data_IF_733306377271
#
_entry.id   IF_733306377271
#
_cell.length_a   1.000
_cell.length_b   1.000
_cell.length_c   1.000
_cell.angle_alpha   90.00
_cell.angle_beta   90.00
_cell.angle_gamma   90.00
#
_symmetry.space_group_name_H-M   'P 1'
#
loop_
_entity.id
_entity.type
_entity.pdbx_description
1 polymer ?
#
# COMPACT_ATOMS: atom_id res chain seq x y z
N UNK A 1 8.01 -37.38 -1.18
CA UNK A 1 8.91 -35.81 -1.44
C UNK A 1 8.05 -35.32 0.00
N UNK A 2 8.99 -34.78 1.14
CA UNK A 2 8.66 -33.84 1.94
C UNK A 2 8.26 -32.65 1.99
N UNK A 3 6.78 -32.27 1.83
CA UNK A 3 6.44 -30.85 1.25
C UNK A 3 6.68 -29.84 2.13
N UNK A 4 7.38 -28.76 1.31
CA UNK A 4 7.88 -27.66 2.00
C UNK A 4 7.00 -26.89 2.27
N UNK A 5 7.19 -26.43 3.45
CA UNK A 5 6.12 -25.29 4.07
C UNK A 5 6.28 -23.76 3.68
N UNK A 6 5.35 -23.10 2.82
CA UNK A 6 5.42 -21.94 2.27
C UNK A 6 4.98 -20.82 3.04
N UNK A 7 5.67 -19.78 3.02
CA UNK A 7 5.31 -18.93 4.07
C UNK A 7 5.21 -17.68 3.59
N UNK A 8 4.04 -16.65 3.12
CA UNK A 8 3.59 -15.50 2.38
C UNK A 8 3.67 -14.08 3.99
N UNK A 9 4.46 -13.36 3.55
CA UNK A 9 4.38 -12.01 4.07
C UNK A 9 4.20 -11.45 2.65
N UNK A 10 3.25 -10.49 3.46
CA UNK A 10 2.43 -9.20 2.24
C UNK A 10 3.20 -7.95 2.94
N UNK A 11 3.77 -7.04 1.87
CA UNK A 11 3.56 -5.86 1.76
C UNK A 11 2.84 -4.91 1.61
N UNK A 12 2.24 -3.71 2.16
CA UNK A 12 1.01 -2.35 1.12
C UNK A 12 2.54 -1.48 1.58
N UNK A 13 2.29 -1.02 0.63
CA UNK A 13 3.32 0.14 -0.58
C UNK A 13 2.99 1.18 -0.71
N UNK A 14 3.10 1.92 0.34
CA UNK A 14 2.40 3.53 -0.13
C UNK A 14 3.23 4.52 -0.50
N UNK A 15 2.38 5.80 -1.41
CA UNK A 15 3.29 6.98 -2.21
C UNK A 15 4.54 7.38 -1.17
N UNK A 16 4.82 7.11 0.08
CA UNK A 16 6.14 7.33 1.14
C UNK A 16 7.32 6.57 0.51
N UNK A 17 7.23 5.78 0.00
CA UNK A 17 8.14 5.12 -0.65
C UNK A 17 8.58 5.48 -2.25
N UNK A 18 7.73 5.68 -3.04
CA UNK A 18 7.74 6.66 -4.48
C UNK A 18 8.48 8.25 -3.95
N UNK A 19 8.09 8.47 -3.18
CA UNK A 19 8.60 10.14 -2.13
C UNK A 19 10.09 10.26 -2.17
N UNK A 20 10.03 9.05 -0.72
CA UNK A 20 11.42 8.72 -0.50
C UNK A 20 12.60 8.95 -1.42
N UNK A 21 12.00 7.49 -2.56
CA UNK A 21 13.27 7.07 -3.74
C UNK A 21 13.80 8.77 -4.91
N UNK A 22 12.26 9.04 -4.79
CA UNK A 22 12.56 10.78 -5.68
C UNK A 22 13.36 12.01 -4.80
N UNK A 23 13.29 12.16 -3.36
CA UNK A 23 13.82 12.71 -2.43
C UNK A 23 16.08 12.38 -2.84
N UNK A 24 15.99 11.64 -2.58
CA UNK A 24 17.30 10.82 -2.92
C UNK A 24 17.79 10.70 -3.91
N UNK A 25 17.29 10.20 -4.89
CA UNK A 25 17.42 10.71 -6.42
C UNK A 25 17.81 12.47 -6.83
N UNK A 26 17.32 13.05 -5.79
CA UNK A 26 17.06 14.55 -5.85
C UNK A 26 16.20 15.18 -7.32
N UNK A 27 15.24 14.26 -7.50
CA UNK A 27 14.32 14.52 -8.60
C UNK A 27 13.72 16.27 -8.39
N UNK A 28 13.26 16.95 -9.08
CA UNK A 28 12.96 18.05 -9.18
C UNK A 28 11.50 17.95 -8.49
N UNK A 29 10.60 17.19 -8.63
CA UNK A 29 9.62 16.79 -8.14
C UNK A 29 9.04 15.76 -7.61
N UNK A 30 7.99 16.02 -6.95
CA UNK A 30 7.81 14.25 -6.25
C UNK A 30 6.07 14.12 -6.94
N UNK A 31 6.04 12.63 -6.95
CA UNK A 31 4.50 12.52 -6.86
C UNK A 31 3.34 12.65 -5.75
N UNK A 32 3.31 13.53 -4.88
CA UNK A 32 2.17 14.24 -4.72
C UNK A 32 1.11 14.45 -5.10
N UNK A 33 0.16 14.80 -4.25
CA UNK A 33 -1.06 15.32 -5.28
C UNK A 33 -1.12 17.25 -5.13
N UNK A 34 -0.33 17.29 -4.45
CA UNK A 34 -0.10 18.79 -4.13
C UNK A 34 0.91 19.33 -5.57
N UNK A 35 2.19 18.94 -5.76
CA UNK A 35 2.61 18.36 -6.54
C UNK A 35 2.25 18.45 -8.26
N UNK A 36 1.41 17.55 -8.02
CA UNK A 36 0.15 17.35 -9.45
C UNK A 36 -0.81 18.37 -9.73
N UNK A 37 -1.09 19.38 -8.62
CA UNK A 37 -2.14 20.40 -8.73
C UNK A 37 -1.50 21.84 -9.25
N UNK A 38 -0.12 21.82 -8.85
CA UNK A 38 0.56 22.81 -9.30
C UNK A 38 0.84 22.40 -11.03
N UNK A 39 1.23 21.28 -10.88
CA UNK A 39 1.88 20.50 -12.76
C UNK A 39 0.20 21.26 -13.55
N UNK A 40 -1.19 20.98 -12.86
CA UNK A 40 -2.32 20.94 -14.00
C UNK A 40 -2.37 22.83 -13.76
N UNK A 41 -2.02 23.47 -12.75
CA UNK A 41 -2.23 24.83 -12.78
C UNK A 41 -0.96 25.28 -14.17
N UNK A 42 0.11 24.64 -14.28
CA UNK A 42 1.33 25.29 -15.27
C UNK A 42 1.05 24.57 -16.90
N UNK A 43 -0.05 23.66 -17.02
CA UNK A 43 -0.57 22.88 -18.01
C UNK A 43 -2.14 23.30 -18.61
N UNK A 44 -2.27 24.04 -18.10
CA UNK A 44 -3.95 24.58 -18.52
C UNK A 44 -4.75 23.15 -18.99
N UNK A 45 -4.90 22.24 -18.14
CA UNK A 45 -6.50 21.47 -18.62
C UNK A 45 -7.35 21.85 -18.84
N UNK A 46 -7.73 21.05 -19.89
CA UNK A 46 -9.52 21.58 -20.30
C UNK A 46 -10.21 22.34 -19.05
N UNK A 47 -10.64 23.38 -19.01
CA UNK A 47 -11.43 24.84 -18.48
C UNK A 47 -12.43 24.71 -17.63
N UNK A 48 -13.27 23.47 -18.67
CA UNK A 48 -14.68 23.56 -18.44
C UNK A 48 -14.93 22.02 -17.70
N UNK A 49 -13.40 21.01 -17.41
CA UNK A 49 -13.79 20.02 -16.54
C UNK A 49 -13.69 20.40 -14.78
N UNK A 50 -15.25 20.07 -14.57
CA UNK A 50 -15.56 20.18 -13.09
C UNK A 50 -14.97 19.84 -12.19
N UNK A 51 -13.86 19.04 -12.04
CA UNK A 51 -12.97 18.69 -10.98
C UNK A 51 -11.39 19.66 -11.18
N UNK A 52 -11.32 19.75 -12.15
CA UNK A 52 -10.31 21.03 -12.30
C UNK A 52 -10.68 22.40 -11.85
N UNK A 53 -11.78 22.76 -12.26
CA UNK A 53 -12.45 23.98 -11.52
C UNK A 53 -12.85 23.67 -10.02
N UNK A 54 -13.06 22.67 -9.20
CA UNK A 54 -13.03 22.50 -7.71
C UNK A 54 -12.13 22.59 -7.18
N UNK A 55 -11.11 22.02 -7.48
CA UNK A 55 -9.62 21.91 -7.36
C UNK A 55 -9.00 23.43 -7.13
N UNK A 56 -8.88 23.97 -8.44
CA UNK A 56 -8.58 25.72 -8.58
C UNK A 56 -9.24 26.17 -7.70
N UNK A 57 -10.76 26.28 -7.43
CA UNK A 57 -11.74 27.10 -6.99
C UNK A 57 -11.14 27.17 -5.07
N UNK A 58 -11.31 25.83 -4.47
CA UNK A 58 -10.41 25.49 -3.40
C UNK A 58 -9.43 25.68 -3.10
N UNK A 59 -8.47 25.85 -3.83
CA UNK A 59 -6.83 26.63 -3.38
C UNK A 59 -6.82 28.38 -3.44
N UNK A 60 -7.70 28.67 -4.32
CA UNK A 60 -8.08 30.30 -4.40
C UNK A 60 -8.83 30.46 -3.01
N UNK A 61 -9.95 30.02 -2.46
CA UNK A 61 -10.50 30.39 -0.75
C UNK A 61 -9.89 30.04 0.11
N UNK A 62 -8.57 29.13 0.09
CA UNK A 62 -7.59 29.10 1.06
C UNK A 62 -8.71 27.84 2.00
N UNK A 63 -9.29 27.35 1.09
CA UNK A 63 -10.37 25.69 1.74
C UNK A 63 -9.37 24.01 1.17
N UNK A 64 -8.05 24.69 1.08
CA UNK A 64 -6.85 23.49 0.59
C UNK A 64 -7.23 22.29 0.82
N UNK A 65 -7.33 22.36 2.53
CA UNK A 65 -7.50 21.17 3.22
C UNK A 65 -8.58 19.99 3.02
N UNK A 66 -9.46 20.40 2.31
CA UNK A 66 -10.43 19.60 0.83
C UNK A 66 -9.78 18.99 0.35
N UNK A 67 -8.76 19.51 -0.49
CA UNK A 67 -8.01 18.76 -1.85
C UNK A 67 -6.92 18.34 -0.90
N UNK A 68 -6.25 18.38 0.27
CA UNK A 68 -5.45 17.65 0.60
C UNK A 68 -5.03 15.97 0.44
N UNK A 69 -6.24 15.71 0.30
CA UNK A 69 -6.66 14.31 0.06
C UNK A 69 -7.89 14.56 -1.23
N UNK A 70 -6.93 13.81 -2.62
CA UNK A 70 -7.93 13.90 -3.35
C UNK A 70 -9.24 13.10 -3.20
N UNK A 71 -8.77 12.13 -2.68
CA UNK A 71 -10.43 11.43 -2.50
C UNK A 71 -11.36 11.73 -1.53
N UNK A 72 -11.20 12.60 -0.90
CA UNK A 72 -12.03 13.32 -0.08
C UNK A 72 -12.50 14.05 -0.91
N UNK A 73 -11.74 15.32 -1.64
CA UNK A 73 -12.30 16.46 -2.35
C UNK A 73 -13.03 15.83 -3.36
N UNK A 74 -13.00 14.53 -4.05
CA UNK A 74 -13.93 14.15 -5.11
C UNK A 74 -15.05 13.62 -3.92
N UNK A 75 -15.14 13.12 -3.02
CA UNK A 75 -16.15 12.55 -2.47
C UNK A 75 -17.10 13.53 -2.17
N UNK A 76 -16.37 14.39 -1.44
CA UNK A 76 -17.24 15.35 -0.71
C UNK A 76 -17.85 16.81 -1.47
N UNK A 77 -16.84 16.91 -2.47
CA UNK A 77 -17.21 18.54 -3.63
C UNK A 77 -17.94 17.73 -4.71
N UNK A 78 -17.28 17.12 -5.39
CA UNK A 78 -17.68 16.66 -6.59
C UNK A 78 -19.01 15.62 -6.74
N UNK A 79 -18.93 14.27 -5.93
CA UNK A 79 -20.26 13.41 -5.96
C UNK A 79 -21.42 13.55 -5.68
N UNK A 80 -21.57 14.42 -4.86
CA UNK A 80 -23.09 15.45 -4.25
C UNK A 80 -23.45 16.00 -5.27
N UNK A 81 -22.68 17.19 -5.54
CA UNK A 81 -22.57 18.01 -7.22
C UNK A 81 -23.87 16.91 -8.17
N UNK A 82 -22.87 16.06 -8.68
CA UNK A 82 -23.30 14.96 -9.80
C UNK A 82 -24.30 14.27 -9.62
N UNK A 83 -24.76 13.96 -8.26
CA UNK A 83 -25.86 12.82 -7.73
C UNK A 83 -27.08 14.10 -7.35
N UNK A 84 -27.02 15.11 -7.85
CA UNK A 84 -27.90 15.87 -7.17
C UNK A 84 -29.05 15.81 -8.35
N UNK A 85 -30.31 14.98 -8.06
CA UNK A 85 -31.32 15.12 -8.96
C UNK A 85 -32.00 16.93 -9.59
N UNK A 86 -31.96 17.66 -8.74
CA UNK A 86 -32.04 18.87 -9.09
C UNK A 86 -31.41 20.12 -10.56
N UNK A 87 -30.08 19.71 -9.68
CA UNK A 87 -28.85 20.02 -11.16
C UNK A 87 -28.87 19.62 -12.24
N UNK A 88 -29.59 18.38 -12.49
CA UNK A 88 -29.18 17.91 -14.32
C UNK A 88 -28.30 17.91 -14.68
N UNK A 89 -26.68 17.59 -13.96
CA UNK A 89 -25.37 17.09 -14.34
C UNK A 89 -25.72 15.81 -14.92
N UNK A 90 -25.17 15.70 -16.75
CA UNK A 90 -24.72 14.51 -16.83
C UNK A 90 -23.55 13.82 -16.64
N UNK A 91 -24.14 12.76 -15.74
CA UNK A 91 -23.15 11.45 -15.50
C UNK A 91 -21.60 11.47 -16.31
N UNK A 92 -22.20 11.24 -17.58
CA UNK A 92 -21.62 11.15 -18.50
C UNK A 92 -20.52 12.17 -19.37
N UNK A 93 -21.02 13.25 -19.02
CA UNK A 93 -19.85 14.76 -18.64
C UNK A 93 -18.97 14.38 -17.13
N UNK A 94 -19.46 14.10 -16.41
CA UNK A 94 -18.09 13.72 -15.47
C UNK A 94 -17.03 12.60 -15.42
N UNK A 95 -17.99 11.82 -15.94
CA UNK A 95 -17.04 10.23 -16.41
C UNK A 95 -15.49 11.07 -17.54
N UNK A 96 -16.49 11.81 -18.74
CA UNK A 96 -15.40 12.40 -19.31
C UNK A 96 -14.33 13.53 -18.57
N UNK A 97 -14.57 14.16 -17.79
CA UNK A 97 -13.81 14.78 -17.15
C UNK A 97 -13.39 14.66 -16.38
N UNK A 98 -13.14 13.21 -15.32
CA UNK A 98 -12.63 12.20 -14.72
C UNK A 98 -11.73 11.57 -15.74
N UNK A 99 -11.57 10.76 -16.68
CA UNK A 99 -10.79 10.86 -17.75
C UNK A 99 -9.92 11.55 -17.96
N UNK A 100 -10.21 12.83 -18.67
CA UNK A 100 -9.08 13.88 -18.56
C UNK A 100 -8.37 13.84 -17.86
N UNK A 101 -8.92 14.06 -16.49
CA UNK A 101 -7.42 13.70 -15.29
C UNK A 101 -7.09 12.93 -15.35
N UNK A 102 -7.51 11.64 -15.38
CA UNK A 102 -6.67 10.40 -15.43
C UNK A 102 -5.63 10.80 -16.19
N UNK A 103 -6.03 11.05 -17.44
CA UNK A 103 -4.55 11.09 -18.58
C UNK A 103 -3.53 12.49 -18.15
N UNK A 104 -3.85 13.29 -17.25
CA UNK A 104 -3.83 14.60 -16.89
C UNK A 104 -2.76 13.98 -15.22
N UNK A 105 -2.96 13.43 -15.06
CA UNK A 105 -2.28 12.76 -13.57
C UNK A 105 -1.22 11.54 -14.64
N UNK A 106 -1.81 10.47 -15.03
CA UNK A 106 -0.61 9.92 -16.10
C UNK A 106 0.48 10.57 -16.75
N UNK A 107 0.14 11.67 -17.28
CA UNK A 107 1.22 12.74 -17.83
C UNK A 107 1.85 13.48 -16.92
N UNK A 108 1.87 13.72 -15.88
CA UNK A 108 2.37 14.41 -14.64
C UNK A 108 3.24 13.18 -14.28
N UNK A 109 2.53 11.96 -13.85
CA UNK A 109 3.77 10.75 -13.29
C UNK A 109 5.24 10.12 -14.50
N UNK A 110 4.29 10.60 -15.48
CA UNK A 110 5.32 10.10 -16.79
C UNK A 110 6.99 11.23 -16.93
N UNK A 111 6.15 12.35 -16.47
CA UNK A 111 7.51 13.54 -16.24
C UNK A 111 8.17 13.66 -15.06
N UNK A 112 7.71 13.49 -14.15
CA UNK A 112 8.32 13.14 -12.89
C UNK A 112 9.04 11.48 -13.02
N UNK A 113 8.40 11.06 -12.98
CA UNK A 113 9.29 9.47 -13.18
C UNK A 113 9.73 8.98 -14.29
N UNK A 114 11.31 9.45 -14.74
CA UNK A 114 11.79 9.34 -16.14
C UNK A 114 12.41 8.21 -16.05
N UNK A 115 12.77 7.65 -17.32
CA UNK A 115 13.40 6.36 -17.65
C UNK A 115 14.83 6.45 -16.69
N UNK A 116 15.15 7.47 -16.73
CA UNK A 116 16.62 7.37 -15.90
C UNK A 116 16.41 7.63 -13.85
N UNK A 117 15.27 7.60 -13.79
CA UNK A 117 15.07 7.69 -12.42
C UNK A 117 14.36 5.96 -11.95
N UNK A 118 14.37 5.56 -12.77
CA UNK A 118 13.63 3.95 -13.34
C UNK A 118 14.55 3.62 -13.05
N UNK A 119 15.55 3.23 -13.99
CA UNK A 119 16.64 3.15 -14.22
C UNK A 119 17.77 2.96 -12.77
N UNK A 120 17.75 3.89 -11.92
CA UNK A 120 18.66 3.96 -11.05
C UNK A 120 17.70 3.52 -9.66
N UNK A 121 16.28 3.24 -9.73
CA UNK A 121 15.54 2.56 -9.15
C UNK A 121 16.05 0.81 -9.08
N UNK A 122 15.90 0.39 -10.23
CA UNK A 122 16.44 -0.93 -10.62
C UNK A 122 17.89 -1.12 -10.56
N UNK A 123 18.64 -0.32 -10.22
CA UNK A 123 20.50 -0.79 -9.98
C UNK A 123 20.64 -0.74 -8.17
N UNK A 124 19.39 -0.40 -7.07
CA UNK A 124 19.53 -0.59 -5.73
C UNK A 124 19.20 -1.89 -5.75
N UNK A 125 20.33 -1.94 -4.68
CA UNK A 125 20.06 -3.94 -4.29
C UNK A 125 19.02 -4.10 -3.05
N UNK A 126 18.42 -4.80 -3.43
CA UNK A 126 16.61 -4.60 -2.75
C UNK A 126 16.93 -6.13 -1.95
N UNK A 127 17.83 -6.86 -2.04
CA UNK A 127 18.11 -8.03 -1.57
C UNK A 127 18.45 -8.34 0.22
N UNK A 128 18.99 -7.16 0.80
CA UNK A 128 19.70 -6.46 2.12
C UNK A 128 17.88 -6.01 2.83
N UNK A 129 17.29 -5.63 1.83
CA UNK A 129 16.04 -5.00 2.48
C UNK A 129 15.24 -6.62 2.77
N UNK A 130 15.11 -7.35 1.68
CA UNK A 130 13.96 -9.27 1.45
C UNK A 130 14.28 -10.21 2.92
N UNK A 131 16.04 -9.75 3.31
CA UNK A 131 16.73 -10.47 3.55
C UNK A 131 16.42 -10.03 5.63
N UNK A 132 16.49 -8.63 5.90
CA UNK A 132 16.85 -8.44 7.24
C UNK A 132 15.94 -7.08 7.57
N UNK A 133 14.86 -7.10 6.76
CA UNK A 133 13.66 -6.16 7.45
C UNK A 133 13.50 -6.44 8.81
N UNK A 134 13.13 -7.38 9.23
CA UNK A 134 12.78 -7.85 10.53
C UNK A 134 13.98 -7.10 11.74
N UNK A 135 14.89 -7.28 11.26
CA UNK A 135 16.35 -6.33 12.21
C UNK A 135 15.94 -5.38 12.53
N UNK A 136 15.18 -4.54 11.83
CA UNK A 136 14.82 -3.12 12.17
C UNK A 136 13.85 -3.38 13.38
N UNK A 137 13.20 -3.83 13.64
CA UNK A 137 12.85 -3.93 15.25
C UNK A 137 12.96 -4.15 16.40
N UNK A 138 12.55 -3.50 17.26
CA UNK A 138 12.72 -3.91 18.70
C UNK A 138 13.10 -4.76 19.07
N UNK A 139 13.92 -5.79 19.90
CA UNK A 139 13.86 -6.99 20.92
C UNK A 139 12.35 -7.02 21.42
N UNK A 140 12.00 -6.62 21.84
CA UNK A 140 10.50 -6.73 22.74
C UNK A 140 9.82 -7.08 21.24
N UNK A 141 9.42 -6.41 20.10
CA UNK A 141 8.69 -6.99 19.10
C UNK A 141 8.97 -7.40 18.57
N UNK A 142 10.00 -8.15 17.99
CA UNK A 142 10.77 -9.30 17.32
C UNK A 142 10.17 -10.52 18.50
N UNK A 143 10.68 -10.48 19.21
CA UNK A 143 10.42 -11.64 20.43
C UNK A 143 8.52 -12.02 20.56
N UNK A 144 7.99 -10.74 20.20
CA UNK A 144 6.31 -11.26 19.98
C UNK A 144 6.20 -11.88 19.08
N UNK A 145 6.85 -11.33 17.81
CA UNK A 145 6.25 -12.37 16.70
C UNK A 145 7.01 -13.69 16.71
N UNK A 146 8.02 -13.96 17.33
CA UNK A 146 8.50 -15.04 16.68
C UNK A 146 7.93 -15.88 18.16
N UNK A 147 6.86 -15.55 18.62
CA UNK A 147 6.11 -16.50 19.59
C UNK A 147 5.36 -17.71 18.67
N UNK A 148 5.26 -18.95 19.18
CA UNK A 148 5.32 -20.36 18.52
C UNK A 148 3.49 -20.46 18.61
N UNK A 149 2.78 -19.24 18.64
CA UNK A 149 1.37 -19.18 18.97
C UNK A 149 1.04 -18.79 17.12
N UNK A 150 1.75 -18.26 16.75
CA UNK A 150 1.84 -17.65 15.15
C UNK A 150 2.36 -18.68 14.20
N UNK A 151 1.40 -18.63 12.63
CA UNK A 151 2.80 -19.48 12.00
C UNK A 151 3.39 -19.19 11.62
N UNK A 152 3.67 -17.56 11.60
CA UNK A 152 5.26 -16.67 11.20
C UNK A 152 6.29 -17.01 12.27
N UNK A 153 6.10 -17.40 13.63
CA UNK A 153 6.44 -17.53 14.75
C UNK A 153 6.81 -18.69 15.15
N UNK A 154 6.24 -19.79 14.62
CA UNK A 154 6.73 -21.23 14.26
C UNK A 154 7.59 -21.23 13.56
N UNK A 155 7.38 -20.86 12.18
CA UNK A 155 8.74 -20.89 11.25
C UNK A 155 9.67 -20.13 12.06
N UNK A 156 9.76 -19.36 12.89
CA UNK A 156 10.91 -18.16 13.01
C UNK A 156 11.60 -19.18 14.56
N UNK A 157 10.81 -19.83 14.91
CA UNK A 157 10.89 -20.53 16.31
C UNK A 157 11.17 -22.15 16.03
N UNK A 158 11.41 -22.80 14.59
CA UNK A 158 11.66 -24.19 13.52
C UNK A 158 13.29 -23.83 13.75
N UNK A 159 14.04 -25.18 13.64
CA UNK A 159 15.52 -25.62 13.48
C UNK A 159 15.48 -26.52 12.16
N UNK A 160 15.97 -26.00 11.00
CA UNK A 160 16.11 -27.19 10.04
C UNK A 160 15.07 -27.61 9.41
N UNK A 161 14.69 -26.70 8.41
CA UNK A 161 13.48 -27.47 7.34
C UNK A 161 13.90 -26.66 6.16
N UNK A 162 13.83 -27.15 4.69
CA UNK A 162 14.00 -26.34 3.44
C UNK A 162 12.44 -25.76 3.18
N UNK A 163 12.62 -24.44 3.36
CA UNK A 163 10.93 -23.38 3.70
C UNK A 163 10.54 -22.61 2.47
N UNK A 164 10.07 -22.19 1.85
CA UNK A 164 9.71 -21.29 0.53
C UNK A 164 8.96 -19.86 1.35
N UNK A 165 9.79 -18.76 0.99
CA UNK A 165 9.19 -17.29 1.29
C UNK A 165 8.44 -16.92 0.21
N UNK A 166 7.18 -16.57 0.03
CA UNK A 166 6.65 -15.66 -0.41
C UNK A 166 6.47 -14.48 0.27
N UNK A 167 7.01 -13.36 -1.45
CA UNK A 167 6.83 -11.64 -1.31
C UNK A 167 5.81 -11.83 -1.71
N UNK A 168 4.74 -10.94 -1.31
CA UNK A 168 3.33 -9.74 -1.88
C UNK A 168 3.62 -8.96 -1.97
N UNK A 169 3.48 -7.85 -2.90
CA UNK A 169 3.95 -6.55 -2.74
C UNK A 169 2.76 -5.55 -3.13
N UNK A 170 1.55 -5.16 -2.86
CA UNK A 170 0.32 -4.48 -2.74
C UNK A 170 1.13 -2.82 -2.92
N UNK A 171 1.14 -2.81 -4.31
CA UNK A 171 1.75 -1.23 -4.50
C UNK A 171 0.70 -0.61 -4.90
N UNK A 172 0.75 0.19 -3.85
CA UNK A 172 -0.92 1.19 -3.83
C UNK A 172 -0.26 2.64 -4.87
N UNK A 173 1.11 2.91 -5.00
CA UNK A 173 1.54 3.90 -5.68
C UNK A 173 0.95 3.68 -7.24
N UNK A 174 0.87 4.64 -8.13
CA UNK A 174 0.87 4.64 -9.49
C UNK A 174 1.73 4.46 -10.27
N UNK A 175 3.05 4.57 -9.74
CA UNK A 175 4.50 4.29 -10.91
C UNK A 175 5.19 2.74 -11.00
N UNK A 176 5.64 2.73 -11.64
CA UNK A 176 6.41 1.85 -11.83
C UNK A 176 7.75 1.73 -10.64
N UNK A 177 8.29 2.48 -9.80
CA UNK A 177 9.21 2.39 -8.92
C UNK A 177 9.76 1.50 -8.17
N UNK A 178 8.44 0.84 -7.86
CA UNK A 178 8.71 -0.25 -7.16
C UNK A 178 8.77 -1.41 -7.64
N UNK A 179 8.39 -1.63 -9.00
CA UNK A 179 8.66 -2.76 -9.54
C UNK A 179 9.88 -2.84 -10.63
N UNK A 180 10.53 -1.30 -10.70
CA UNK A 180 11.97 -1.48 -11.30
C UNK A 180 12.99 -1.56 -9.97
N UNK A 181 12.29 -0.97 -8.56
CA UNK A 181 13.56 -1.57 -7.19
C UNK A 181 13.24 -3.15 -6.57
N UNK A 182 12.30 -3.57 -7.54
CA UNK A 182 12.64 -5.44 -7.19
C UNK A 182 12.76 -5.97 -8.47
N UNK A 183 12.93 -5.37 -9.25
CA UNK A 183 13.37 -5.85 -10.79
C UNK A 183 14.09 -7.29 -10.84
N UNK A 184 14.87 -7.39 -10.04
CA UNK A 184 16.22 -8.06 -10.12
C UNK A 184 15.87 -9.37 -9.24
N UNK A 185 14.81 -9.41 -7.95
CA UNK A 185 13.85 -9.93 -7.31
C UNK A 185 13.07 -11.20 -8.12
N UNK A 186 12.25 -10.36 -8.90
CA UNK A 186 11.40 -10.90 -9.44
C UNK A 186 12.12 -11.64 -10.78
N UNK A 187 13.13 -11.32 -11.10
CA UNK A 187 13.50 -11.74 -12.79
C UNK A 187 14.86 -13.09 -12.27
N UNK A 188 14.77 -13.70 -10.94
CA UNK A 188 15.97 -14.37 -10.68
C UNK A 188 15.80 -15.75 -11.68
N UNK A 189 16.68 -15.20 -12.83
CA UNK A 189 16.44 -16.60 -13.73
C UNK A 189 16.65 -17.80 -13.72
N UNK A 190 15.87 -18.90 -13.77
CA UNK A 190 16.05 -20.02 -13.72
C UNK A 190 17.18 -20.85 -14.52
N UNK A 191 18.41 -20.10 -14.27
CA UNK A 191 19.52 -21.46 -14.50
C UNK A 191 20.11 -22.37 -13.58
N UNK A 192 19.69 -23.66 -13.94
CA UNK A 192 19.70 -24.99 -13.48
C UNK A 192 21.64 -25.16 -12.62
N UNK A 193 22.13 -24.01 -12.49
CA UNK A 193 23.33 -24.18 -11.76
C UNK A 193 23.79 -23.10 -10.24
N UNK A 194 22.70 -21.58 -10.58
CA UNK A 194 22.99 -20.60 -9.48
C UNK A 194 22.12 -21.23 -8.06
N UNK A 195 22.39 -21.36 -7.12
CA UNK A 195 22.24 -21.26 -5.95
C UNK A 195 20.78 -20.17 -5.97
N UNK A 196 19.59 -20.45 -6.00
CA UNK A 196 18.81 -19.34 -5.28
C UNK A 196 18.73 -19.66 -3.73
N UNK A 197 19.98 -19.41 -3.12
CA UNK A 197 19.90 -19.91 -1.86
C UNK A 197 19.65 -18.81 -1.30
N UNK A 198 19.04 -17.49 -0.91
CA UNK A 198 19.03 -16.51 -0.42
C UNK A 198 19.05 -17.35 1.58
N UNK A 199 19.75 -16.37 2.18
CA UNK A 199 20.07 -16.32 3.47
C UNK A 199 19.02 -15.37 4.46
N UNK A 200 17.53 -15.92 4.68
CA UNK A 200 16.52 -14.84 5.40
C UNK A 200 17.44 -14.47 6.95
N UNK A 201 18.14 -13.75 6.79
CA UNK A 201 18.56 -13.81 8.32
C UNK A 201 17.82 -13.24 9.63
N UNK A 202 17.45 -13.33 10.67
CA UNK A 202 17.14 -13.36 11.83
C UNK A 202 18.14 -13.53 12.64
N UNK A 203 19.38 -12.58 13.28
CA UNK A 203 19.99 -12.79 14.09
C UNK A 203 19.71 -13.48 15.48
N UNK A 204 19.86 -14.42 16.23
CA UNK A 204 21.20 -14.78 16.88
C UNK A 204 21.42 -16.48 16.03
N UNK A 205 21.34 -16.77 15.17
CA UNK A 205 21.74 -18.41 14.77
C UNK A 205 23.18 -18.11 14.20
N UNK A 206 24.60 -17.95 15.33
CA UNK A 206 25.79 -18.36 14.87
C UNK A 206 25.31 -20.22 14.44
N UNK A 207 25.39 -20.55 13.65
CA UNK A 207 25.63 -21.50 12.94
C UNK A 207 26.01 -21.73 11.60
N UNK A 208 27.19 -22.08 11.11
CA UNK A 208 28.12 -22.10 10.32
C UNK A 208 27.45 -23.08 9.29
N UNK A 209 26.46 -24.53 9.98
CA UNK A 209 26.18 -25.44 8.97
C UNK A 209 24.41 -25.97 8.92
N UNK A 210 23.77 -24.63 9.51
CA UNK A 210 22.03 -24.63 9.55
C UNK A 210 21.59 -23.95 8.11
N UNK A 211 22.20 -24.30 6.98
CA UNK A 211 21.31 -23.76 5.91
C UNK A 211 20.15 -23.93 5.58
N UNK A 212 19.48 -22.59 5.65
CA UNK A 212 17.84 -22.70 5.66
C UNK A 212 17.62 -22.65 4.00
N UNK A 213 17.98 -23.43 3.59
CA UNK A 213 16.94 -23.20 1.97
C UNK A 213 15.81 -22.27 1.98
N UNK A 214 16.23 -21.24 1.30
CA UNK A 214 14.86 -20.65 0.91
C UNK A 214 14.80 -19.90 -0.57
N UNK A 215 13.58 -20.71 -1.31
CA UNK A 215 13.13 -20.19 -2.46
C UNK A 215 12.47 -18.89 -2.53
N UNK A 216 12.81 -17.59 -2.67
CA UNK A 216 11.94 -16.53 -3.05
C UNK A 216 11.41 -16.58 -3.97
N UNK A 217 9.68 -15.77 -3.96
CA UNK A 217 8.73 -15.74 -5.03
C UNK A 217 8.26 -14.74 -5.08
N UNK A 218 8.85 -13.68 -6.11
CA UNK A 218 8.30 -11.87 -5.77
C UNK A 218 7.30 -11.62 -6.45
N UNK A 219 6.30 -11.36 -5.52
CA UNK A 219 5.22 -10.77 -6.95
C UNK A 219 4.43 -9.28 -6.05
N UNK A 220 4.34 -8.44 -7.30
CA UNK A 220 3.74 -7.33 -7.05
C UNK A 220 2.18 -6.98 -7.95
N UNK A 221 1.51 -6.34 -6.90
CA UNK A 221 0.14 -5.97 -7.17
C UNK A 221 -0.17 -4.30 -7.52
N UNK A 222 -1.21 -3.66 -8.04
CA UNK A 222 -1.25 -2.85 -8.48
C UNK A 222 -2.67 -2.61 -7.80
N UNK A 223 -2.57 -2.34 -6.73
CA UNK A 223 -4.51 -1.81 -6.41
C UNK A 223 -5.10 -0.63 -7.21
N UNK A 224 -4.24 0.64 -6.77
CA UNK A 224 -4.73 1.63 -7.29
C UNK A 224 -4.80 1.86 -9.37
N UNK A 225 -4.29 1.07 -9.91
CA UNK A 225 -3.86 1.13 -11.01
C UNK A 225 -2.31 1.52 -11.36
N UNK A 226 -1.63 1.81 -12.71
CA UNK A 226 -0.63 2.38 -13.30
C UNK A 226 -0.43 3.14 -14.24
N UNK A 227 0.34 3.97 -14.18
CA UNK A 227 0.30 5.47 -14.77
C UNK A 227 0.41 5.03 -16.49
N UNK A 228 1.07 4.07 -17.04
CA UNK A 228 0.87 3.30 -17.81
C UNK A 228 -0.06 3.35 -18.42
N UNK A 229 -1.18 2.92 -17.98
CA UNK A 229 -2.61 2.33 -18.54
C UNK A 229 -4.10 3.65 -17.63
N UNK A 230 -3.54 4.80 -18.13
CA UNK A 230 -4.21 5.78 -17.40
C UNK A 230 -5.70 5.58 -17.13
N UNK A 231 -6.65 4.87 -17.88
CA UNK A 231 -7.87 4.01 -17.17
C UNK A 231 -7.60 3.87 -16.11
N UNK A 232 -6.89 2.66 -16.08
CA UNK A 232 -6.82 2.38 -14.58
C UNK A 232 -6.61 2.63 -13.40
N UNK A 233 -5.85 4.00 -13.82
CA UNK A 233 -5.74 4.89 -11.97
C UNK A 233 -7.70 5.17 -11.12
N UNK A 234 -7.22 4.67 -10.26
CA UNK A 234 -8.58 4.57 -9.71
C UNK A 234 -8.24 5.22 -8.12
N UNK A 235 -8.73 6.47 -8.72
CA UNK A 235 -9.23 7.64 -7.63
C UNK A 235 -10.52 7.03 -6.92
N UNK A 236 -10.77 7.64 -5.79
CA UNK A 236 -12.10 7.31 -5.55
C UNK A 236 -12.46 6.62 -3.69
N UNK A 237 -13.66 6.01 -3.46
CA UNK A 237 -14.05 5.61 -2.41
C UNK A 237 -13.13 3.99 -1.94
N UNK A 238 -13.13 4.04 -0.66
CA UNK A 238 -13.13 2.42 -0.59
C UNK A 238 -14.38 1.71 -0.69
N UNK A 239 -15.24 2.39 0.03
CA UNK A 239 -16.87 1.32 -0.04
C UNK A 239 -17.94 2.03 -0.47
N UNK A 240 -19.20 1.68 -0.73
CA UNK A 240 -19.87 2.52 -1.38
C UNK A 240 -21.26 3.16 -0.80
N UNK A 241 -20.77 3.12 0.18
CA UNK A 241 -21.32 3.57 1.72
C UNK A 241 -21.04 5.06 1.64
N UNK A 242 -20.03 5.42 1.42
CA UNK A 242 -19.42 6.55 0.93
C UNK A 242 -19.61 7.46 0.12
N UNK A 243 -20.85 6.78 -0.42
CA UNK A 243 -21.18 7.54 -2.08
C UNK A 243 -22.66 8.02 -1.48
N UNK A 244 -23.28 7.77 -0.31
CA UNK A 244 -24.66 7.78 -0.32
C UNK A 244 -25.84 6.78 -0.21
N UNK A 245 -26.51 6.85 -0.36
CA UNK A 245 -27.88 5.68 -0.17
C UNK A 245 -28.68 5.86 -1.91
N UNK A 246 -28.10 6.88 -2.78
CA UNK A 246 -29.17 7.31 -4.14
C UNK A 246 -28.06 7.57 -5.18
N UNK A 247 -26.84 6.91 -5.27
CA UNK A 247 -26.02 7.24 -6.38
C UNK A 247 -26.33 6.51 -7.20
N UNK A 248 -25.87 6.87 -8.81
CA UNK A 248 -25.93 6.02 -10.06
C UNK A 248 -25.30 4.86 -9.66
N UNK A 249 -25.77 4.01 -10.57
CA UNK A 249 -25.12 2.94 -10.81
C UNK A 249 -23.61 3.20 -11.25
N UNK A 250 -23.55 3.69 -12.76
CA UNK A 250 -22.34 4.23 -12.77
C UNK A 250 -21.30 4.94 -11.98
N UNK A 251 -21.67 5.29 -10.85
CA UNK A 251 -20.81 5.57 -9.74
C UNK A 251 -20.26 4.80 -8.94
N UNK A 252 -20.61 3.59 -9.01
CA UNK A 252 -19.71 2.11 -8.83
C UNK A 252 -18.35 2.05 -8.98
N UNK A 253 -17.79 2.73 -10.57
CA UNK A 253 -16.98 2.77 -10.24
C UNK A 253 -15.52 3.57 -9.84
N UNK A 254 -16.44 4.19 -9.09
CA UNK A 254 -15.29 4.88 -7.88
C UNK A 254 -15.37 4.15 -6.59
N UNK A 255 -15.84 2.67 -6.35
CA UNK A 255 -16.08 2.29 -5.34
C UNK A 255 -14.49 1.90 -5.17
N UNK A 256 -13.43 1.61 -5.06
CA UNK A 256 -12.44 0.40 -4.66
C UNK A 256 -12.40 -0.96 -4.63
N UNK A 257 -13.49 -0.61 -3.80
CA UNK A 257 -13.81 -2.09 -3.15
C UNK A 257 -14.56 -2.99 -4.63
N UNK A 258 -15.78 -2.87 -5.30
CA UNK A 258 -15.42 -3.48 -6.53
C UNK A 258 -14.96 -3.63 -7.27
N UNK A 259 -13.54 -3.17 -8.00
CA UNK A 259 -12.50 -3.44 -8.89
C UNK A 259 -11.91 -4.61 -8.17
N UNK A 260 -11.47 -4.47 -6.78
CA UNK A 260 -10.56 -5.53 -5.72
C UNK A 260 -11.31 -6.74 -6.18
N UNK A 261 -12.94 -6.59 -6.03
CA UNK A 261 -13.84 -7.97 -6.33
C UNK A 261 -13.69 -8.84 -7.66
N UNK A 262 -13.58 -7.82 -8.29
CA UNK A 262 -13.43 -8.13 -9.75
C UNK A 262 -11.95 -8.85 -10.07
N UNK A 263 -11.24 -8.56 -9.88
CA UNK A 263 -9.55 -8.76 -9.76
C UNK A 263 -9.37 -9.67 -8.74
N UNK A 264 -9.59 -10.77 -9.11
CA UNK A 264 -10.28 -12.01 -8.12
C UNK A 264 -8.69 -12.54 -7.64
N UNK A 265 -7.81 -12.51 -8.25
CA UNK A 265 -6.40 -12.95 -8.14
C UNK A 265 -5.60 -12.93 -7.47
N UNK A 266 -6.08 -11.62 -6.80
CA UNK A 266 -4.88 -10.65 -5.92
C UNK A 266 -5.48 -10.85 -4.28
N UNK A 267 -6.79 -11.11 -4.32
CA UNK A 267 -7.45 -11.85 -3.11
C UNK A 267 -7.19 -12.82 -2.28
N UNK A 268 -7.26 -14.20 -3.11
CA UNK A 268 -7.03 -15.58 -2.63
C UNK A 268 -5.64 -15.49 -1.98
N UNK A 269 -4.75 -14.30 -2.38
CA UNK A 269 -3.47 -14.21 -1.78
C UNK A 269 -3.36 -13.73 -0.50
N UNK A 270 -3.65 -12.47 -0.01
CA UNK A 270 -3.70 -11.80 0.81
C UNK A 270 -4.48 -12.62 2.02
N UNK A 271 -5.29 -13.24 1.96
CA UNK A 271 -6.00 -14.50 2.56
C UNK A 271 -5.04 -15.39 3.50
N UNK A 272 -3.61 -15.81 2.62
CA UNK A 272 -3.13 -16.65 2.80
C UNK A 272 -1.78 -15.94 3.46
N UNK A 273 -1.77 -14.63 3.72
CA UNK A 273 -0.85 -13.97 4.20
C UNK A 273 -0.17 -14.88 6.21
N UNK A 274 1.00 -14.47 6.22
CA UNK A 274 1.34 -15.02 7.41
C UNK A 274 2.10 -13.65 8.62
N UNK A 275 2.61 -12.78 7.76
CA UNK A 275 2.50 -11.49 8.17
C UNK A 275 2.44 -10.42 7.11
N UNK A 276 2.10 -9.46 8.13
CA UNK A 276 1.95 -7.86 7.29
C UNK A 276 2.75 -7.51 7.33
N UNK A 277 3.13 -6.19 5.87
CA UNK A 277 4.17 -4.75 6.40
C UNK A 277 3.27 -4.18 5.70
N UNK A 278 3.21 -2.48 6.76
CA UNK A 278 2.50 -1.71 6.25
C UNK A 278 3.82 -0.05 5.77
N UNK A 279 4.46 0.55 5.07
CA UNK A 279 5.65 0.91 4.36
C UNK A 279 4.84 2.29 3.78
N UNK A 280 5.56 3.87 4.13
CA UNK A 280 4.78 4.79 3.12
C UNK A 280 3.42 5.15 2.93
N UNK A 281 2.30 4.30 3.27
CA UNK A 281 1.28 4.50 3.68
C UNK A 281 0.30 5.32 4.67
N UNK A 282 -0.47 6.22 4.54
CA UNK A 282 -1.26 6.76 5.14
C UNK A 282 -2.78 6.42 5.48
N UNK A 283 -2.66 6.47 6.70
CA UNK A 283 -3.95 5.36 7.44
C UNK A 283 -5.34 6.34 7.17
N UNK A 284 -5.81 5.93 6.01
CA UNK A 284 -7.50 6.87 5.70
C UNK A 284 -8.26 5.80 5.31
N UNK A 285 -9.62 7.01 5.34
CA UNK A 285 -10.96 6.21 5.24
C UNK A 285 -11.25 5.99 3.51
N UNK A 286 -10.07 6.53 2.49
CA UNK A 286 -9.90 6.36 0.97
C UNK A 286 -9.61 4.69 1.25
N UNK A 287 -8.71 4.13 2.15
CA UNK A 287 -8.23 2.60 1.82
C UNK A 287 -8.91 1.64 2.95
N UNK A 288 -9.49 1.92 3.65
CA UNK A 288 -10.44 1.45 4.47
C UNK A 288 -10.80 0.07 4.62
N UNK A 289 -11.23 -0.27 3.48
CA UNK A 289 -11.40 -2.04 3.04
C UNK A 289 -10.32 -2.70 3.30
N UNK A 290 -8.88 -1.91 2.71
CA UNK A 290 -7.79 -2.89 3.32
C UNK A 290 -7.42 -2.70 5.00
N UNK A 291 -7.86 -1.78 5.56
CA UNK A 291 -7.20 -1.79 6.92
C UNK A 291 -8.60 -2.72 7.65
N UNK A 292 -9.39 -2.98 7.37
CA UNK A 292 -10.45 -3.89 7.29
C UNK A 292 -10.73 -5.42 7.50
N UNK A 293 -10.10 -5.59 6.22
CA UNK A 293 -9.33 -6.95 5.61
C UNK A 293 -8.11 -7.52 6.68
N UNK A 294 -7.65 -6.60 6.51
CA UNK A 294 -6.08 -6.89 7.72
C UNK A 294 -6.76 -7.23 9.06
N UNK A 295 -7.17 -6.48 9.61
CA UNK A 295 -7.68 -6.49 10.94
C UNK A 295 -8.77 -7.69 10.97
N UNK A 296 -9.61 -8.43 10.51
CA UNK A 296 -10.16 -9.54 9.98
C UNK A 296 -9.31 -10.59 10.02
N UNK A 297 -7.87 -10.49 9.19
CA UNK A 297 -7.37 -11.31 8.94
C UNK A 297 -6.24 -11.71 10.55
N UNK A 298 -6.14 -10.78 10.73
CA UNK A 298 -4.96 -10.50 12.25
C UNK A 298 -6.00 -11.39 13.17
N UNK A 299 -7.16 -11.04 13.40
CA UNK A 299 -7.79 -11.69 14.58
C UNK A 299 -8.41 -13.25 14.39
N UNK A 300 -7.93 -13.68 12.81
CA UNK A 300 -8.45 -15.27 13.03
C UNK A 300 -8.37 -16.21 13.71
N UNK A 301 -9.29 -16.47 14.60
CA UNK A 301 -9.13 -17.79 15.92
C UNK A 301 -7.91 -18.44 16.06
N UNK A 302 -7.44 -19.24 14.75
CA UNK A 302 -6.72 -20.24 14.93
C UNK A 302 -4.97 -19.93 14.89
N UNK A 303 -4.78 -18.43 14.61
CA UNK A 303 -3.24 -18.17 14.03
C UNK A 303 -3.64 -16.76 14.17
N UNK A 304 -3.12 -15.86 15.06
CA UNK A 304 -2.71 -14.72 14.83
C UNK A 304 -1.53 -14.35 14.01
N UNK A 305 -1.80 -13.21 13.23
CA UNK A 305 -1.03 -12.50 12.57
C UNK A 305 -0.67 -11.33 12.48
N UNK A 306 0.95 -11.27 12.79
CA UNK A 306 1.43 -9.99 13.03
C UNK A 306 1.54 -8.50 11.75
N UNK A 307 1.12 -7.22 11.94
CA UNK A 307 1.92 -6.39 11.04
C UNK A 307 2.41 -5.52 11.86
N UNK A 308 3.97 -5.50 11.26
CA UNK A 308 4.51 -4.36 11.49
C UNK A 308 4.36 -3.05 10.51
N UNK A 309 4.20 -2.22 10.84
CA UNK A 309 3.93 -0.49 10.14
C UNK A 309 5.65 0.11 10.49
N UNK A 310 5.83 0.19 9.37
CA UNK A 310 6.90 1.68 9.26
C UNK A 310 6.53 3.28 9.16
N UNK A 311 6.53 3.57 10.49
CA UNK A 311 6.23 4.93 11.48
C UNK A 311 7.11 5.92 10.47
N UNK A 312 6.81 6.97 10.19
CA UNK A 312 7.76 8.12 9.82
C UNK A 312 7.37 9.56 10.53
N UNK A 313 8.66 9.80 11.24
CA UNK A 313 8.43 10.96 12.49
C UNK A 313 7.55 10.62 13.44
N UNK A 314 6.51 11.47 14.03
CA UNK A 314 5.59 11.43 15.06
C UNK A 314 3.92 11.27 14.42
N UNK A 315 3.99 10.62 13.60
CA UNK A 315 2.95 10.34 12.98
C UNK A 315 2.22 9.78 14.31
N UNK A 316 0.81 9.37 14.08
CA UNK A 316 0.36 8.25 14.37
C UNK A 316 -0.61 6.71 14.00
N UNK A 317 0.05 6.61 13.44
CA UNK A 317 -0.11 5.29 12.22
C UNK A 317 -0.81 3.92 12.96
N UNK A 318 -0.70 3.74 14.05
CA UNK A 318 -1.07 2.61 15.34
C UNK A 318 -2.26 3.29 15.46
N UNK A 319 -2.63 3.88 15.72
CA UNK A 319 -3.83 5.13 16.66
C UNK A 319 -4.67 4.87 15.14
N UNK A 320 -4.25 5.34 14.18
CA UNK A 320 -5.34 5.95 12.82
C UNK A 320 -5.92 4.43 12.45
N UNK A 321 -4.81 3.70 12.76
CA UNK A 321 -5.63 1.95 11.95
C UNK A 321 -6.13 1.42 12.71
N UNK A 322 -6.24 1.64 14.50
CA UNK A 322 -7.23 1.06 15.10
C UNK A 322 -8.45 2.10 15.40
N UNK A 323 -8.84 3.34 15.21
CA UNK A 323 -9.42 3.95 14.81
C UNK A 323 -10.35 3.97 14.20
N UNK A 324 -9.66 3.86 12.96
CA UNK A 324 -10.16 3.45 11.36
C UNK A 324 -10.97 2.14 12.24
N UNK A 325 -10.37 1.08 12.50
CA UNK A 325 -11.13 0.00 13.17
C UNK A 325 -12.22 -0.07 13.91
N UNK A 326 -12.14 0.97 14.84
CA UNK A 326 -13.26 1.56 16.28
C UNK A 326 -14.46 1.83 15.07
N UNK A 327 -14.09 3.39 14.41
CA UNK A 327 -15.44 3.70 13.77
C UNK A 327 -16.29 2.93 13.04
N UNK A 328 -15.47 2.09 12.37
CA UNK A 328 -16.67 0.92 11.15
C UNK A 328 -17.67 -0.27 12.36
N UNK A 329 -16.56 -0.22 13.59
CA UNK A 329 -17.59 -1.50 14.54
C UNK A 329 -18.58 -1.01 15.01
N UNK A 330 -18.92 0.34 15.34
CA UNK A 330 -20.48 1.31 15.50
C UNK A 330 -21.11 0.81 14.61
N UNK A 331 -21.13 0.31 13.38
CA UNK A 331 -22.13 0.41 11.74
C UNK A 331 -22.59 -0.85 11.37
N UNK A 332 -21.50 -2.37 12.09
CA UNK A 332 -22.28 -3.60 11.70
C UNK A 332 -22.84 -4.16 12.45
N UNK A 333 -23.68 -4.85 12.60
CA UNK A 333 -24.49 -5.87 13.84
C UNK A 333 -23.38 -7.10 14.28
N UNK A 334 -22.22 -7.24 13.77
CA UNK A 334 -20.87 -8.17 14.33
C UNK A 334 -19.99 -7.60 14.65
N UNK A 335 -19.69 -6.05 14.78
CA UNK A 335 -18.64 -5.11 14.93
C UNK A 335 -17.19 -5.96 15.78
N UNK A 336 -16.08 -5.16 15.75
CA UNK A 336 -14.98 -5.52 16.51
C UNK A 336 -15.14 -5.07 17.85
N UNK A 337 -15.21 -5.71 18.55
CA UNK A 337 -15.83 -5.49 19.94
C UNK A 337 -14.06 -4.75 20.74
N UNK A 338 -14.16 -4.22 22.15
CA UNK A 338 -12.96 -3.79 22.44
C UNK A 338 -12.01 -4.79 23.18
N UNK A 339 -12.47 -5.97 23.34
CA UNK A 339 -11.15 -6.65 23.21
C UNK A 339 -10.56 -7.35 22.40
N UNK A 340 -11.28 -7.16 20.69
CA UNK A 340 -10.72 -7.23 19.10
C UNK A 340 -10.02 -7.12 18.98
N UNK A 341 -10.07 -5.01 19.56
CA UNK A 341 -9.24 -3.84 19.52
C UNK A 341 -7.81 -3.82 19.91
N UNK A 342 -8.14 -4.13 21.64
CA UNK A 342 -7.19 -4.92 22.15
C UNK A 342 -5.79 -5.64 21.79
N UNK A 343 -6.73 -6.85 21.28
CA UNK A 343 -5.66 -8.15 20.76
C UNK A 343 -5.33 -7.40 19.78
N UNK A 344 -5.57 -6.64 18.68
CA UNK A 344 -5.21 -6.00 17.70
C UNK A 344 -3.48 -5.15 17.92
N UNK A 345 -4.00 -4.09 18.73
CA UNK A 345 -3.14 -3.41 19.42
C UNK A 345 -1.67 -3.97 19.79
N UNK A 346 -1.66 -5.08 20.21
CA UNK A 346 -0.59 -6.43 20.31
C UNK A 346 -0.49 -7.01 19.33
N UNK A 347 -0.40 -6.95 18.28
CA UNK A 347 -0.29 -7.69 17.23
C UNK A 347 0.00 -6.75 16.42
N UNK A 348 0.60 -5.24 16.56
CA UNK A 348 0.77 -4.24 15.77
C UNK A 348 1.81 -3.68 16.10
N UNK A 349 3.59 -3.81 15.48
CA UNK A 349 4.53 -3.62 15.80
C UNK A 349 5.04 -1.86 15.22
N UNK A 350 5.60 -1.37 15.67
CA UNK A 350 5.81 0.10 15.17
C UNK A 350 7.29 0.17 14.96
N UNK A 351 7.92 0.59 13.90
CA UNK A 351 9.53 0.82 13.63
C UNK A 351 9.34 2.52 13.18
N UNK A 352 9.14 3.60 14.24
CA UNK A 352 9.52 4.89 13.98
C UNK A 352 11.25 5.07 13.21
N UNK A 353 10.71 5.84 12.03
CA UNK A 353 11.94 6.19 11.66
C UNK A 353 12.02 7.62 11.49
N UNK A 354 13.22 8.22 10.99
CA UNK A 354 12.94 9.59 9.96
C UNK A 354 13.95 9.81 9.28
N UNK A 355 14.26 10.89 8.69
CA UNK A 355 15.11 11.23 7.42
C UNK A 355 17.42 11.28 8.23
N UNK A 356 17.20 11.68 9.43
CA UNK A 356 18.24 11.62 10.44
C UNK A 356 18.94 10.49 10.54
N UNK A 357 17.68 9.82 11.09
CA UNK A 357 17.85 8.14 11.28
C UNK A 357 16.85 6.85 11.10
N UNK A 358 16.76 6.56 9.41
CA UNK A 358 16.38 5.45 8.44
C UNK A 358 16.40 4.51 9.29
N UNK A 359 15.99 3.27 8.77
CA UNK A 359 15.50 1.66 9.34
C UNK A 359 17.04 1.86 8.81
N UNK A 360 17.31 0.60 8.88
CA UNK A 360 18.64 0.05 8.99
C UNK A 360 18.97 -0.97 7.42
N UNK A 361 17.61 -1.56 7.59
CA UNK A 361 17.39 -2.40 6.25
C UNK A 361 16.45 -2.26 4.93
N UNK A 362 14.90 -1.76 6.02
CA UNK A 362 13.75 -1.68 5.16
C UNK A 362 14.34 -0.47 4.23
N UNK A 363 14.38 -0.58 2.68
CA UNK A 363 14.00 0.99 1.62
C UNK A 363 15.01 1.39 2.31
N UNK A 364 16.43 1.46 2.70
CA UNK A 364 17.59 2.12 3.04
C UNK A 364 18.72 1.41 1.98
N UNK A 365 18.03 3.07 0.75
CA UNK A 365 18.99 3.64 -0.09
C UNK A 365 19.29 4.90 -0.23
#
# INVERSE_FOLDING_TARGET
>A
MRKSEEFRISFLIGNGFDIKLLKEKHSNNLTTYSAFYEWLKSNEPNKKNIIYNSIRESQNNSDWEKWSDFELGLVNEIIPMVSNPEKNYEIEHFLNDYMELQLSFSKFLNQTVTPELLLAASEIDSEPFLQNFLKDLSEQSFNEIRKPDSRFGKYLSSNGKAIKLKYDFYNFNYTSLLDNYLFNDVNLKPFSSTNNNSKFFHDEVKDKETGWYISRDVNIYHPHGRQEISPSILFGVSEGDQLGTSYDNDLKRFIKSEWINVKSGNFDRIDSTDLFVIMGHSIGESDKWWWKKLAKLMLEKDKPKHLIIYQFGDEKLKENFINCIEKYSDGIQHGFNNDSLLKLEKLIHIIKFTEDNPPAFAFNF
#
